data_IF_542152292937
#
_entry.id   IF_542152292937
#
_cell.length_a   1.000
_cell.length_b   1.000
_cell.length_c   1.000
_cell.angle_alpha   90.00
_cell.angle_beta   90.00
_cell.angle_gamma   90.00
#
_symmetry.space_group_name_H-M   'P 1'
#
loop_
_entity.id
_entity.type
_entity.pdbx_description
1 polymer ?
#
# COMPACT_ATOMS: atom_id res chain seq x y z
N UNK A 1 43.44 16.69 -41.61
CA UNK A 1 42.52 17.06 -42.58
C UNK A 1 40.96 17.15 -42.52
N UNK A 2 40.70 18.48 -42.73
CA UNK A 2 39.27 18.96 -42.66
C UNK A 2 38.40 18.73 -41.32
N UNK A 3 38.30 20.08 -40.58
CA UNK A 3 37.92 21.69 -41.20
C UNK A 3 36.29 20.99 -41.04
N UNK A 4 35.76 21.75 -39.66
CA UNK A 4 34.52 23.07 -39.50
C UNK A 4 33.44 22.45 -38.60
N UNK A 5 33.43 23.39 -37.50
CA UNK A 5 33.07 24.63 -37.49
C UNK A 5 31.49 24.63 -37.87
N UNK A 6 30.37 25.08 -37.06
CA UNK A 6 30.97 26.52 -36.51
C UNK A 6 29.06 27.30 -35.71
N UNK A 7 29.14 27.18 -34.92
CA UNK A 7 28.62 28.30 -33.73
C UNK A 7 27.53 27.62 -33.09
N UNK A 8 27.01 28.12 -32.12
CA UNK A 8 26.54 28.74 -31.26
C UNK A 8 24.93 29.64 -31.87
N UNK A 9 23.78 29.37 -31.07
CA UNK A 9 23.07 30.03 -31.23
C UNK A 9 22.66 30.74 -29.65
N UNK A 10 22.80 31.20 -29.09
CA UNK A 10 22.47 32.00 -27.72
C UNK A 10 21.48 32.66 -28.06
N UNK A 11 20.24 32.38 -27.50
CA UNK A 11 19.03 33.29 -27.81
C UNK A 11 18.51 33.03 -25.98
N UNK A 12 19.01 34.38 -26.32
CA UNK A 12 18.17 35.16 -24.66
C UNK A 12 16.84 34.97 -24.27
N UNK A 13 16.48 34.85 -22.45
CA UNK A 13 16.29 35.19 -21.86
C UNK A 13 15.15 36.27 -22.37
N UNK A 14 13.46 36.01 -21.81
CA UNK A 14 12.94 36.68 -21.49
C UNK A 14 11.87 35.75 -20.16
N UNK A 15 12.56 36.75 -19.04
CA UNK A 15 11.65 36.35 -17.83
C UNK A 15 10.57 37.42 -18.04
N UNK A 16 9.82 36.97 -18.14
CA UNK A 16 8.01 37.72 -18.26
C UNK A 16 7.51 38.05 -16.87
N UNK A 17 7.87 39.30 -16.50
CA UNK A 17 7.62 39.71 -14.70
C UNK A 17 6.15 39.80 -14.58
N UNK A 18 5.81 39.00 -12.97
CA UNK A 18 4.74 39.00 -12.44
C UNK A 18 4.42 40.59 -12.04
N UNK A 19 3.41 41.33 -12.81
CA UNK A 19 2.79 42.76 -12.98
C UNK A 19 1.53 42.81 -14.05
N UNK A 20 0.64 42.17 -13.67
CA UNK A 20 -0.53 42.23 -14.49
C UNK A 20 -2.11 42.24 -13.82
N UNK A 21 -2.19 41.39 -13.01
CA UNK A 21 -3.45 40.67 -12.31
C UNK A 21 -3.80 41.38 -11.04
N UNK A 22 -2.33 42.03 -10.63
CA UNK A 22 -2.91 43.13 -9.28
C UNK A 22 -2.86 44.37 -9.66
N UNK A 23 -4.32 44.31 -10.32
CA UNK A 23 -4.82 46.12 -9.69
C UNK A 23 -6.56 46.30 -10.58
N UNK A 24 -7.64 46.46 -10.03
CA UNK A 24 -8.74 46.93 -9.80
C UNK A 24 -9.56 45.99 -10.25
N UNK A 25 -10.60 45.37 -9.65
CA UNK A 25 -11.65 45.96 -8.92
C UNK A 25 -12.97 45.86 -9.62
N UNK A 26 -13.73 45.03 -10.22
CA UNK A 26 -15.41 44.63 -10.07
C UNK A 26 -15.63 44.10 -8.52
N UNK A 27 -15.71 44.92 -7.39
CA UNK A 27 -16.97 45.08 -7.43
C UNK A 27 -17.74 43.70 -7.20
N UNK A 28 -17.37 43.24 -5.80
CA UNK A 28 -19.03 43.23 -4.95
C UNK A 28 -20.32 42.66 -5.63
N UNK A 29 -20.88 41.20 -5.81
CA UNK A 29 -22.24 40.74 -5.54
C UNK A 29 -22.11 38.91 -5.61
N UNK A 30 -21.41 38.68 -4.21
CA UNK A 30 -22.52 37.27 -3.47
C UNK A 30 -21.41 36.82 -2.13
N UNK A 31 -21.73 37.81 -1.20
CA UNK A 31 -21.64 37.51 0.22
C UNK A 31 -23.27 37.08 0.60
N UNK A 32 -22.99 35.15 0.60
CA UNK A 32 -23.95 34.79 1.33
C UNK A 32 -24.23 33.15 0.88
N UNK A 33 -23.55 32.24 1.84
CA UNK A 33 -23.63 31.23 1.91
C UNK A 33 -22.68 30.69 2.96
N UNK A 34 -22.94 30.52 4.33
CA UNK A 34 -22.45 29.88 5.27
C UNK A 34 -23.41 29.01 5.31
N UNK A 35 -23.57 28.27 4.63
CA UNK A 35 -24.48 26.66 4.91
C UNK A 35 -23.53 25.54 5.63
N UNK A 36 -23.43 25.87 7.23
CA UNK A 36 -23.57 24.62 7.49
C UNK A 36 -22.66 23.77 7.63
N UNK A 37 -21.82 23.42 8.54
CA UNK A 37 -21.41 22.51 9.23
C UNK A 37 -22.60 21.45 9.69
N UNK A 38 -22.20 20.43 8.77
CA UNK A 38 -22.97 18.66 8.92
C UNK A 38 -21.57 17.95 9.05
N UNK A 39 -21.29 17.29 10.29
CA UNK A 39 -20.64 16.24 10.94
C UNK A 39 -21.26 14.97 10.35
N UNK A 40 -20.41 13.81 10.10
CA UNK A 40 -20.68 12.39 9.85
C UNK A 40 -21.03 11.81 8.99
N UNK A 41 -19.70 11.77 7.95
CA UNK A 41 -19.68 10.77 6.56
C UNK A 41 -19.34 9.76 7.60
N UNK A 42 -20.04 8.37 7.66
CA UNK A 42 -19.21 7.27 8.36
C UNK A 42 -18.69 6.91 6.79
N UNK A 43 -17.47 6.61 7.42
CA UNK A 43 -16.66 5.86 6.71
C UNK A 43 -17.12 4.79 6.09
N UNK A 44 -18.09 4.72 5.19
CA UNK A 44 -18.33 4.20 4.23
C UNK A 44 -17.13 2.85 3.48
N UNK A 45 -16.63 1.86 4.84
CA UNK A 45 -15.88 0.90 4.41
C UNK A 45 -16.33 0.62 2.54
N UNK A 46 -15.19 1.07 2.21
CA UNK A 46 -15.58 0.22 0.50
C UNK A 46 -14.96 -1.19 0.87
N UNK A 47 -16.18 -2.22 0.50
CA UNK A 47 -15.97 -3.88 0.63
C UNK A 47 -14.37 -4.19 0.54
N UNK A 48 -14.39 -5.44 0.23
CA UNK A 48 -12.74 -5.93 0.99
C UNK A 48 -12.24 -5.81 -0.84
N UNK A 49 -11.36 -5.14 -1.05
CA UNK A 49 -10.76 -4.97 -2.68
C UNK A 49 -9.87 -6.67 -2.60
N UNK A 50 -10.51 -7.63 -3.81
CA UNK A 50 -10.64 -8.81 -3.56
C UNK A 50 -9.05 -9.30 -3.39
N UNK A 51 -8.81 -9.69 -2.17
CA UNK A 51 -7.63 -10.13 -2.35
C UNK A 51 -7.98 -11.64 -2.92
N UNK A 52 -6.76 -12.51 -3.39
CA UNK A 52 -6.93 -13.37 -4.38
C UNK A 52 -7.33 -14.27 -3.41
N UNK A 53 -8.29 -15.62 -3.60
CA UNK A 53 -8.72 -16.45 -2.56
C UNK A 53 -7.25 -17.16 -2.05
N UNK A 54 -7.38 -17.14 -0.83
CA UNK A 54 -5.62 -17.69 -0.34
C UNK A 54 -6.31 -18.96 -0.43
N UNK A 55 -5.32 -20.02 -0.92
CA UNK A 55 -5.34 -21.57 -1.37
C UNK A 55 -5.79 -22.23 0.09
N UNK A 56 -6.69 -22.14 1.12
CA UNK A 56 -6.56 -22.78 1.91
C UNK A 56 -8.23 -23.19 2.55
N UNK A 57 -8.94 -23.91 3.42
CA UNK A 57 -10.07 -24.63 3.70
C UNK A 57 -9.77 -24.31 5.28
N UNK A 58 -11.39 -24.43 5.59
CA UNK A 58 -11.82 -24.23 7.01
C UNK A 58 -12.64 -25.50 7.29
N UNK A 59 -12.36 -26.38 8.42
CA UNK A 59 -13.25 -27.69 8.65
C UNK A 59 -14.79 -27.47 8.65
N UNK A 60 -15.19 -26.55 9.37
CA UNK A 60 -16.90 -25.82 9.32
C UNK A 60 -16.88 -24.24 8.32
N UNK A 61 -18.38 -24.43 8.08
CA UNK A 61 -18.88 -23.34 7.50
C UNK A 61 -18.78 -22.21 9.11
N UNK A 62 -18.65 -20.99 8.18
CA UNK A 62 -18.64 -19.82 8.71
C UNK A 62 -16.89 -19.46 9.94
N UNK A 63 -15.92 -21.11 10.13
CA UNK A 63 -15.12 -20.67 10.70
C UNK A 63 -14.24 -19.93 9.65
N UNK A 64 -13.22 -18.72 9.92
CA UNK A 64 -12.36 -17.88 9.47
C UNK A 64 -11.10 -17.70 10.28
N UNK A 65 -10.25 -17.76 9.60
CA UNK A 65 -8.97 -17.34 10.00
C UNK A 65 -8.60 -15.75 10.17
N UNK A 66 -7.33 -15.21 10.77
CA UNK A 66 -6.58 -13.47 10.29
C UNK A 66 -6.46 -13.44 8.89
N UNK A 67 -6.67 -14.70 7.86
CA UNK A 67 -6.43 -14.34 6.86
C UNK A 67 -7.44 -13.21 5.94
N UNK A 68 -8.83 -14.56 6.45
CA UNK A 68 -9.93 -14.24 5.84
C UNK A 68 -10.60 -13.33 6.32
N UNK A 69 -10.63 -13.15 7.61
CA UNK A 69 -11.28 -12.17 8.54
C UNK A 69 -10.48 -10.92 9.28
N UNK A 70 -10.25 -9.86 9.10
CA UNK A 70 -9.30 -8.85 9.26
C UNK A 70 -9.48 -8.41 11.00
N UNK A 71 -10.64 -8.58 11.34
CA UNK A 71 -10.94 -8.42 13.18
C UNK A 71 -10.37 -9.51 13.61
N UNK A 72 -9.90 -10.93 13.07
CA UNK A 72 -9.39 -11.37 13.98
C UNK A 72 -7.81 -11.20 13.58
N UNK A 73 -7.21 -10.21 13.53
CA UNK A 73 -5.79 -9.86 13.51
C UNK A 73 -5.18 -9.31 14.23
N UNK A 74 -4.06 -8.98 14.96
CA UNK A 74 -3.68 -8.57 15.82
C UNK A 74 -3.35 -7.36 16.02
N UNK A 75 -4.57 -6.85 16.83
CA UNK A 75 -4.20 -5.04 16.96
C UNK A 75 -2.92 -4.18 16.96
N UNK A 76 -2.90 -3.25 16.17
CA UNK A 76 -1.64 -2.45 15.83
C UNK A 76 -0.47 -2.92 15.21
N UNK A 77 -0.86 -4.60 14.90
CA UNK A 77 0.43 -5.16 13.58
C UNK A 77 0.04 -4.44 11.80
N UNK A 78 0.94 -4.28 11.75
CA UNK A 78 0.58 -3.92 9.89
C UNK A 78 0.41 -5.09 9.27
N UNK A 79 -0.67 -4.50 8.51
CA UNK A 79 -0.95 -5.74 7.60
C UNK A 79 -0.79 -5.50 6.31
N UNK A 80 0.41 -6.47 5.16
CA UNK A 80 0.60 -6.41 3.58
C UNK A 80 -0.84 -6.77 3.00
N UNK A 81 -1.63 -6.31 2.47
CA UNK A 81 -2.91 -6.45 1.40
C UNK A 81 -2.43 -7.58 0.37
N UNK A 82 -1.59 -7.37 -0.23
CA UNK A 82 -0.89 -7.37 -1.35
C UNK A 82 -0.27 -9.08 -1.63
N UNK A 83 0.10 -9.51 -0.17
CA UNK A 83 0.59 -11.27 -0.12
C UNK A 83 0.15 -11.53 1.01
N UNK A 84 -0.86 -10.91 1.66
CA UNK A 84 -2.28 -11.53 2.89
C UNK A 84 -1.34 -12.30 4.11
N UNK A 85 -0.29 -10.85 4.59
CA UNK A 85 1.09 -11.53 5.92
C UNK A 85 0.81 -10.45 6.38
N UNK A 86 1.09 -10.23 7.94
CA UNK A 86 1.86 -9.56 8.27
C UNK A 86 3.06 -8.92 8.03
N UNK A 87 3.63 -7.34 7.75
CA UNK A 87 4.33 -6.64 7.41
C UNK A 87 5.54 -7.12 7.41
N UNK A 88 5.59 -6.99 8.84
CA UNK A 88 6.71 -8.03 9.91
C UNK A 88 7.07 -9.20 9.49
N UNK A 89 6.29 -10.21 8.53
CA UNK A 89 6.52 -11.09 8.03
C UNK A 89 6.74 -11.20 6.64
N UNK A 90 6.24 -10.25 6.01
CA UNK A 90 5.87 -10.09 4.22
C UNK A 90 7.44 -10.46 3.84
N UNK A 91 8.16 -10.91 3.64
CA UNK A 91 9.45 -11.47 2.92
C UNK A 91 9.38 -10.63 1.99
N UNK A 92 8.49 -10.71 1.21
CA UNK A 92 8.61 -9.99 -0.08
C UNK A 92 8.40 -8.61 -0.32
N UNK A 93 7.98 -7.96 0.72
CA UNK A 93 7.88 -6.45 1.44
C UNK A 93 9.02 -6.37 2.10
N UNK A 94 9.68 -6.84 3.16
CA UNK A 94 10.55 -6.16 3.51
C UNK A 94 11.59 -7.41 3.91
N UNK A 95 12.29 -7.56 2.84
CA UNK A 95 13.20 -9.04 2.36
C UNK A 95 14.80 -8.48 3.35
N UNK A 96 14.71 -7.53 4.36
CA UNK A 96 15.47 -6.94 5.31
C UNK A 96 15.64 -7.74 6.39
N UNK A 97 14.17 -8.35 6.73
CA UNK A 97 13.70 -8.80 7.56
C UNK A 97 13.58 -9.74 8.32
N UNK A 98 14.32 -10.96 7.04
CA UNK A 98 14.37 -11.98 6.79
C UNK A 98 15.98 -12.79 7.39
N UNK A 99 16.01 -13.64 7.90
CA UNK A 99 17.19 -13.80 8.67
C UNK A 99 17.69 -14.93 7.51
N UNK A 100 18.89 -14.62 6.88
CA UNK A 100 19.50 -15.26 5.77
C UNK A 100 20.33 -16.24 6.06
N UNK A 101 20.41 -16.66 7.37
CA UNK A 101 21.32 -17.80 8.11
C UNK A 101 20.01 -19.03 8.42
N UNK A 102 18.52 -18.76 8.05
CA UNK A 102 17.86 -19.78 8.82
C UNK A 102 17.47 -19.94 7.52
N UNK A 103 17.21 -21.36 7.39
CA UNK A 103 16.65 -22.37 5.99
C UNK A 103 15.46 -21.64 5.79
N UNK A 104 15.01 -21.36 4.38
CA UNK A 104 13.76 -21.06 3.99
C UNK A 104 13.38 -21.37 2.87
N UNK A 105 12.67 -22.08 2.88
CA UNK A 105 11.26 -22.63 1.75
C UNK A 105 11.15 -21.58 0.45
N UNK A 106 11.84 -21.24 -0.37
CA UNK A 106 11.64 -20.20 -1.48
C UNK A 106 9.79 -20.61 -2.30
N UNK A 107 9.56 -21.76 -2.24
CA UNK A 107 8.28 -22.14 -2.80
C UNK A 107 6.97 -22.00 -2.11
N UNK A 108 7.31 -22.04 -0.55
CA UNK A 108 5.71 -21.79 0.25
C UNK A 108 5.90 -20.13 0.91
N UNK A 109 7.18 -20.26 0.72
CA UNK A 109 7.57 -18.57 1.23
C UNK A 109 7.46 -18.44 3.16
N UNK A 110 7.94 -19.57 3.35
CA UNK A 110 8.15 -19.66 5.51
C UNK A 110 9.44 -20.16 5.58
N UNK A 111 9.94 -20.31 7.06
CA UNK A 111 10.99 -21.13 7.64
C UNK A 111 11.10 -22.71 6.78
N UNK A 112 12.05 -23.25 7.13
CA UNK A 112 11.27 -24.56 6.62
C UNK A 112 11.41 -25.19 7.72
N UNK A 113 11.26 -24.60 9.34
CA UNK A 113 11.08 -25.16 10.39
C UNK A 113 10.07 -24.63 11.03
N UNK A 114 9.01 -23.94 9.63
CA UNK A 114 7.56 -23.55 10.47
C UNK A 114 6.94 -23.89 9.41
N UNK A 115 7.34 -24.60 8.17
CA UNK A 115 6.72 -24.81 6.38
C UNK A 115 5.83 -25.67 7.12
N UNK A 116 4.92 -25.95 7.29
CA UNK A 116 3.74 -27.11 6.92
C UNK A 116 3.42 -28.24 5.48
N UNK A 117 3.94 -27.10 5.04
CA UNK A 117 3.90 -27.53 3.42
C UNK A 117 4.80 -28.06 3.09
N UNK A 118 5.87 -28.41 3.77
CA UNK A 118 7.49 -29.22 2.87
C UNK A 118 7.42 -30.08 4.10
N UNK A 119 6.47 -30.03 5.56
CA UNK A 119 6.82 -30.78 6.52
C UNK A 119 5.41 -30.67 7.41
N UNK A 120 4.36 -31.63 6.76
CA UNK A 120 3.36 -31.63 7.94
C UNK A 120 3.05 -32.12 9.25
N UNK A 121 4.36 -32.78 9.63
CA UNK A 121 4.63 -32.95 10.64
C UNK A 121 4.57 -31.77 11.80
N UNK A 122 4.80 -30.65 11.43
CA UNK A 122 4.67 -28.97 11.76
C UNK A 122 3.56 -28.20 11.74
N UNK A 123 2.35 -28.78 11.64
CA UNK A 123 1.03 -28.51 11.32
C UNK A 123 0.22 -28.49 13.03
N UNK A 124 0.78 -28.98 13.69
CA UNK A 124 -0.01 -29.14 15.18
C UNK A 124 -0.08 -27.86 15.81
N UNK A 125 -0.36 -26.98 16.01
CA UNK A 125 -0.32 -25.91 16.61
C UNK A 125 -1.93 -25.05 16.74
N UNK A 126 -2.98 -25.36 16.48
CA UNK A 126 -4.22 -25.30 16.09
C UNK A 126 -5.01 -26.03 17.34
N UNK A 127 -4.63 -25.58 18.44
CA UNK A 127 -6.05 -25.92 19.20
C UNK A 127 -7.19 -25.55 19.72
N UNK A 128 -8.30 -26.07 19.76
CA UNK A 128 -9.93 -26.47 19.19
C UNK A 128 -10.36 -25.08 19.86
#
# INVERSE_FOLDING_TARGET
MNLFNRNQFTVQKSRRPAARYLTLAGLLLLAASLSGCKADRPAAETAPASAKPAAHTHANAGETCFICDPSKRDAGRLWCKEHARYEDRCWECQPQLRDPKRPYCEEHGLYEDECFLCDPSRAKGGTP
#
